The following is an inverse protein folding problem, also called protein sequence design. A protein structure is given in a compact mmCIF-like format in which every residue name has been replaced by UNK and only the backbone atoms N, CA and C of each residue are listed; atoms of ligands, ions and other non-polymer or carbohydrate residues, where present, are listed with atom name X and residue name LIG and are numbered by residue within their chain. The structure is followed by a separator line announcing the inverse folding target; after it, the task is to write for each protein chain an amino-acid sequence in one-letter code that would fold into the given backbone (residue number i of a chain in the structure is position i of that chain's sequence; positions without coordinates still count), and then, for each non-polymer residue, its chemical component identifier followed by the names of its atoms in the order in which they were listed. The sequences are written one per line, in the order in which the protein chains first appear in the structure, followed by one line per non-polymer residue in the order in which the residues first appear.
data_IF_802577271175
#
_entry.id   IF_802577271175
#
_cell.length_a   1.000
_cell.length_b   1.000
_cell.length_c   1.000
_cell.angle_alpha   90.00
_cell.angle_beta   90.00
_cell.angle_gamma   90.00
#
_symmetry.space_group_name_H-M   'P 1'
#
loop_
_entity.id
_entity.type
_entity.pdbx_description
1 polymer ?
#
# COMPACT_ATOMS: atom_id res chain seq x y z
N UNK A 1 4.57 57.63 -33.95
CA UNK A 1 3.59 56.08 -34.17
C UNK A 1 4.07 55.21 -34.51
N UNK A 2 5.26 54.29 -33.78
CA UNK A 2 5.87 53.32 -33.82
C UNK A 2 5.44 52.08 -33.73
N UNK A 3 5.44 51.31 -34.92
CA UNK A 3 5.32 50.33 -35.16
C UNK A 3 6.25 49.04 -34.28
N UNK A 4 6.15 48.06 -33.24
CA UNK A 4 6.77 47.03 -32.93
C UNK A 4 6.37 45.70 -33.41
N UNK A 5 6.92 45.08 -34.73
CA UNK A 5 6.53 44.20 -35.26
C UNK A 5 7.81 42.79 -34.04
N UNK A 6 5.92 42.41 -33.13
CA UNK A 6 5.98 41.24 -32.15
C UNK A 6 6.95 40.03 -32.81
N UNK A 7 7.67 39.48 -33.72
CA UNK A 7 8.10 38.54 -34.13
C UNK A 7 8.21 37.65 -32.60
N UNK A 8 7.19 36.66 -32.55
CA UNK A 8 7.26 35.30 -31.58
C UNK A 8 7.94 34.11 -33.08
N UNK A 9 8.74 33.95 -32.76
CA UNK A 9 9.38 32.96 -33.29
C UNK A 9 8.99 31.64 -32.07
N UNK A 10 7.70 31.05 -32.72
CA UNK A 10 7.18 29.49 -32.64
C UNK A 10 8.28 28.58 -32.45
N UNK A 11 8.97 28.00 -31.72
CA UNK A 11 9.53 27.32 -31.65
C UNK A 11 8.82 26.02 -31.76
N UNK A 12 8.96 25.45 -33.06
CA UNK A 12 8.09 24.07 -33.88
C UNK A 12 8.67 22.90 -33.27
N UNK A 13 9.74 22.97 -32.35
CA UNK A 13 10.41 21.60 -32.09
C UNK A 13 9.68 20.45 -31.48
N UNK A 14 8.46 20.79 -30.62
CA UNK A 14 7.69 20.69 -29.36
C UNK A 14 6.43 19.79 -30.49
N UNK A 15 6.12 19.29 -31.46
CA UNK A 15 5.25 18.32 -32.15
C UNK A 15 5.78 17.22 -33.04
N UNK A 16 7.05 16.90 -33.00
CA UNK A 16 7.46 15.53 -33.25
C UNK A 16 6.56 14.53 -32.46
N UNK A 17 5.25 14.07 -32.00
CA UNK A 17 5.16 13.38 -31.63
C UNK A 17 5.81 11.47 -32.08
N UNK A 18 5.94 10.91 -31.39
CA UNK A 18 7.14 9.90 -31.63
C UNK A 18 6.13 9.10 -32.98
N UNK A 19 7.06 9.03 -33.91
CA UNK A 19 6.76 8.23 -35.08
C UNK A 19 6.22 7.11 -34.52
N UNK A 20 4.70 6.59 -34.57
CA UNK A 20 4.15 5.24 -34.58
C UNK A 20 5.25 3.67 -35.13
N UNK A 21 6.60 4.17 -35.61
CA UNK A 21 7.36 3.48 -36.20
C UNK A 21 8.39 2.55 -34.98
N UNK A 22 8.42 4.37 -34.37
CA UNK A 22 9.43 4.12 -33.09
C UNK A 22 8.85 3.58 -31.60
N UNK A 23 7.62 3.27 -31.91
CA UNK A 23 7.16 2.70 -30.77
C UNK A 23 7.95 0.81 -30.80
N UNK A 24 8.57 0.88 -29.15
CA UNK A 24 9.03 -0.53 -28.96
C UNK A 24 7.35 -1.51 -29.45
N UNK A 25 8.07 -2.75 -30.03
CA UNK A 25 7.16 -3.54 -30.65
C UNK A 25 6.81 -4.64 -29.30
N UNK A 26 5.84 -5.19 -28.93
CA UNK A 26 5.02 -5.43 -28.08
C UNK A 26 6.03 -6.83 -27.71
N UNK A 27 6.64 -7.30 -28.76
CA UNK A 27 7.69 -8.34 -28.15
C UNK A 27 8.86 -7.38 -27.73
N UNK A 28 9.19 -6.38 -27.80
CA UNK A 28 10.52 -5.44 -27.31
C UNK A 28 10.36 -5.22 -25.93
N UNK A 29 9.42 -4.68 -25.49
CA UNK A 29 8.42 -4.53 -24.45
C UNK A 29 8.43 -5.90 -23.74
N UNK A 30 8.11 -7.12 -24.05
CA UNK A 30 7.93 -8.76 -23.72
C UNK A 30 9.82 -8.71 -23.28
N UNK A 31 10.58 -8.36 -23.96
CA UNK A 31 12.34 -8.68 -23.91
C UNK A 31 12.94 -7.99 -22.65
N UNK A 32 12.19 -6.96 -23.06
CA UNK A 32 12.36 -5.54 -21.83
C UNK A 32 11.83 -6.17 -20.42
N UNK A 33 10.92 -6.95 -20.36
CA UNK A 33 10.14 -7.38 -19.35
C UNK A 33 11.41 -8.74 -18.24
N UNK A 34 11.29 -9.48 -19.49
CA UNK A 34 12.27 -10.73 -19.47
C UNK A 34 13.44 -10.48 -18.59
N UNK A 35 14.24 -9.34 -19.37
CA UNK A 35 15.68 -8.21 -18.49
C UNK A 35 15.25 -8.15 -17.25
N UNK A 36 13.69 -7.90 -17.13
CA UNK A 36 13.45 -7.23 -15.16
C UNK A 36 12.81 -8.06 -14.38
N UNK A 37 13.23 -9.48 -14.60
CA UNK A 37 12.79 -10.49 -13.62
C UNK A 37 13.82 -9.99 -12.10
N UNK A 38 12.91 -9.96 -11.27
CA UNK A 38 13.32 -9.60 -10.26
C UNK A 38 15.07 -10.63 -9.65
N UNK A 39 15.67 -9.30 -9.36
CA UNK A 39 16.92 -10.10 -9.48
C UNK A 39 17.17 -11.47 -8.13
N UNK A 40 17.26 -12.48 -9.11
CA UNK A 40 17.24 -14.05 -7.87
C UNK A 40 18.28 -13.72 -7.13
N UNK A 41 18.06 -13.48 -5.49
CA UNK A 41 18.82 -13.06 -4.50
C UNK A 41 20.25 -13.99 -4.21
N UNK A 42 20.23 -15.24 -5.20
CA UNK A 42 21.17 -15.81 -5.40
C UNK A 42 22.56 -15.12 -6.69
N UNK A 43 22.02 -14.77 -7.35
CA UNK A 43 22.60 -13.70 -8.41
C UNK A 43 23.25 -12.82 -7.94
N UNK A 44 24.25 -13.07 -7.07
CA UNK A 44 25.19 -11.71 -6.78
C UNK A 44 25.48 -10.89 -7.79
N UNK A 45 24.46 -9.29 -7.53
CA UNK A 45 25.12 -8.55 -8.23
C UNK A 45 26.27 -8.36 -9.13
N UNK A 46 26.66 -8.96 -10.07
CA UNK A 46 27.90 -8.17 -11.11
C UNK A 46 27.26 -7.05 -12.17
N UNK A 47 26.81 -6.35 -11.27
CA UNK A 47 26.65 -4.59 -11.92
C UNK A 47 27.94 -4.13 -12.07
N UNK A 48 28.57 -3.81 -13.17
CA UNK A 48 29.99 -2.76 -13.43
C UNK A 48 29.83 -1.69 -12.25
N UNK A 49 31.07 -1.16 -11.85
CA UNK A 49 31.30 -0.17 -10.78
C UNK A 49 31.23 1.24 -11.02
N UNK A 50 29.57 1.68 -10.85
CA UNK A 50 29.54 2.97 -11.25
C UNK A 50 30.15 3.81 -9.92
N UNK A 51 31.07 4.53 -10.62
CA UNK A 51 31.78 6.16 -9.41
C UNK A 51 31.04 6.35 -8.77
N UNK A 52 30.02 6.06 -8.02
CA UNK A 52 29.01 6.56 -6.79
C UNK A 52 29.62 6.05 -5.43
N UNK A 53 30.19 6.68 -4.66
CA UNK A 53 30.86 6.55 -3.86
C UNK A 53 29.81 6.06 -2.84
N UNK A 54 29.04 5.52 -3.06
CA UNK A 54 27.66 5.15 -2.26
C UNK A 54 28.15 3.80 -1.58
N UNK A 55 28.12 3.45 -0.20
CA UNK A 55 28.97 2.27 0.47
C UNK A 55 27.37 1.02 0.23
N UNK A 56 27.77 -0.24 -0.26
CA UNK A 56 26.71 -1.38 -0.12
C UNK A 56 25.82 -1.33 0.96
N UNK A 57 26.08 -1.00 1.74
CA UNK A 57 24.76 -1.02 3.13
C UNK A 57 23.60 0.18 2.76
N UNK A 58 24.28 1.17 2.20
CA UNK A 58 23.39 2.63 1.58
C UNK A 58 22.21 1.93 0.82
N UNK A 59 23.02 1.76 -0.27
CA UNK A 59 22.03 0.89 -0.83
C UNK A 59 20.91 -0.50 -0.90
N UNK A 60 21.54 -1.32 0.18
CA UNK A 60 20.95 -2.37 0.26
C UNK A 60 19.76 -1.94 1.51
N UNK A 61 20.12 -0.72 2.24
CA UNK A 61 18.77 -0.21 3.22
C UNK A 61 18.09 0.54 2.45
N UNK A 62 18.36 1.21 0.92
CA UNK A 62 17.37 1.78 0.70
C UNK A 62 16.56 0.85 -0.32
N UNK A 63 16.92 -0.20 -0.91
CA UNK A 63 15.93 -1.16 -1.25
C UNK A 63 14.60 -1.93 -0.19
N UNK A 64 15.36 -2.06 0.48
CA UNK A 64 14.83 -2.63 2.22
C UNK A 64 13.62 -1.72 2.22
N UNK A 65 13.88 -0.20 2.22
CA UNK A 65 12.61 0.85 2.50
C UNK A 65 11.99 0.60 1.41
N UNK A 66 12.22 1.10 0.14
CA UNK A 66 11.61 1.16 -1.22
C UNK A 66 10.21 -0.14 -0.89
N UNK A 67 10.95 -1.45 -0.82
CA UNK A 67 10.44 -2.38 -0.84
C UNK A 67 9.16 -2.38 -0.15
N UNK A 68 9.62 -2.23 1.69
CA UNK A 68 8.63 -2.16 2.53
C UNK A 68 7.60 -0.90 2.52
N UNK A 69 7.91 0.22 1.67
CA UNK A 69 6.89 1.42 1.58
C UNK A 69 5.79 1.03 0.26
N UNK A 70 6.44 0.06 -0.37
CA UNK A 70 5.43 -0.10 -1.51
C UNK A 70 4.30 -1.13 -0.93
N UNK A 71 5.10 -1.82 0.31
CA UNK A 71 4.02 -2.89 0.73
C UNK A 71 2.99 -2.11 1.62
N UNK A 72 3.44 -0.80 2.03
CA UNK A 72 2.89 -0.59 3.18
C UNK A 72 1.72 0.69 2.57
N UNK A 73 1.71 1.46 0.72
CA UNK A 73 1.35 1.78 -0.11
C UNK A 73 0.40 0.94 -0.62
N UNK A 74 0.56 -0.28 -0.96
CA UNK A 74 -0.15 -0.90 -2.29
C UNK A 74 -1.64 -1.63 -0.72
N UNK A 75 -0.78 -1.64 0.68
CA UNK A 75 -1.94 -2.53 1.08
C UNK A 75 -2.43 -1.62 1.68
N UNK A 76 -1.90 0.03 1.94
CA UNK A 76 -3.08 0.75 2.27
C UNK A 76 -4.36 1.31 1.57
N UNK A 77 -3.31 0.82 0.06
CA UNK A 77 -4.71 1.15 -0.98
C UNK A 77 -5.73 0.26 -1.13
N UNK A 78 -4.84 -1.13 -0.96
CA UNK A 78 -6.48 -2.26 -0.88
C UNK A 78 -7.07 -1.98 0.11
N UNK A 79 -6.80 -2.01 1.20
CA UNK A 79 -7.23 -1.76 2.51
C UNK A 79 -8.26 -0.57 2.91
N UNK A 80 -8.05 0.86 1.90
CA UNK A 80 -8.61 2.02 1.88
C UNK A 80 -9.66 1.29 1.39
N UNK A 81 -9.73 1.13 -0.38
CA UNK A 81 -10.78 0.45 -1.12
C UNK A 81 -11.84 -0.48 -0.57
N UNK A 82 -11.32 -1.24 -0.08
CA UNK A 82 -11.96 -2.67 -0.44
C UNK A 82 -12.95 -2.71 1.92
N UNK A 83 -11.97 -2.05 2.54
CA UNK A 83 -12.80 -1.40 3.83
C UNK A 83 -13.26 -0.36 3.89
N UNK A 84 -13.47 0.57 2.79
CA UNK A 84 -14.74 2.07 2.39
C UNK A 84 -15.94 1.96 2.94
N UNK A 85 -16.57 0.45 2.88
CA UNK A 85 -18.25 -0.14 3.40
C UNK A 85 -18.36 0.18 4.87
N UNK A 86 -17.14 -0.74 5.35
CA UNK A 86 -16.92 -0.56 7.17
C UNK A 86 -16.71 0.78 7.41
N UNK A 87 -15.77 1.08 7.33
CA UNK A 87 -16.36 3.18 7.21
C UNK A 87 -17.52 4.08 6.97
N UNK A 88 -18.02 3.28 5.71
CA UNK A 88 -19.32 4.30 6.26
C UNK A 88 -20.23 3.72 6.71
N UNK A 89 -20.21 2.43 7.34
CA UNK A 89 -21.04 1.57 8.64
C UNK A 89 -20.57 2.26 9.61
N UNK A 90 -19.25 2.77 10.43
CA UNK A 90 -18.52 3.44 11.08
C UNK A 90 -19.21 5.03 11.43
N UNK A 91 -20.00 5.49 10.26
CA UNK A 91 -20.67 6.89 10.03
C UNK A 91 -21.85 6.88 10.17
N UNK A 92 -22.35 5.75 9.43
CA UNK A 92 -24.26 5.68 9.54
C UNK A 92 -24.28 5.20 11.04
N UNK A 93 -23.89 4.35 12.31
CA UNK A 93 -23.95 3.52 13.07
C UNK A 93 -23.41 4.11 14.48
N UNK A 94 -23.25 5.07 14.96
CA UNK A 94 -22.09 5.54 15.69
C UNK A 94 -23.16 5.18 17.39
N UNK A 95 -22.28 4.05 17.67
CA UNK A 95 -23.05 3.81 19.03
C UNK A 95 -21.82 4.26 20.46
N UNK A 96 -20.81 4.76 20.24
CA UNK A 96 -20.20 5.52 21.03
C UNK A 96 -19.94 6.90 20.21
N UNK A 97 -19.35 7.80 21.58
CA UNK A 97 -18.79 9.41 21.27
C UNK A 97 -17.87 9.20 19.71
N UNK A 98 -18.19 10.27 18.75
CA UNK A 98 -17.72 10.20 17.89
C UNK A 98 -16.59 10.94 17.68
N UNK A 99 -15.86 11.69 18.39
CA UNK A 99 -14.29 11.34 18.96
C UNK A 99 -13.61 10.03 19.40
N UNK A 100 -14.22 9.50 19.84
CA UNK A 100 -13.64 7.89 20.04
C UNK A 100 -13.99 7.38 18.72
N UNK A 101 -15.04 7.59 18.09
CA UNK A 101 -15.06 6.34 16.86
C UNK A 101 -14.21 7.08 15.82
N UNK A 102 -14.09 8.77 15.65
CA UNK A 102 -12.86 9.22 14.73
C UNK A 102 -11.40 9.04 15.19
N UNK A 103 -10.86 9.09 16.58
CA UNK A 103 -9.73 8.22 16.56
C UNK A 103 -9.16 6.91 16.56
N UNK A 104 -10.28 6.33 17.18
CA UNK A 104 -10.26 4.95 17.28
C UNK A 104 -10.16 3.86 15.56
N UNK A 105 -11.15 4.81 14.50
CA UNK A 105 -10.98 4.67 12.90
C UNK A 105 -9.71 4.70 12.33
N UNK A 106 -9.53 5.72 12.63
CA UNK A 106 -7.79 6.42 12.21
C UNK A 106 -6.61 5.72 12.64
N UNK A 107 -6.89 4.58 13.62
CA UNK A 107 -6.17 4.25 14.74
C UNK A 107 -5.95 2.84 13.99
N UNK A 108 -6.96 2.13 13.63
CA UNK A 108 -7.48 1.14 12.68
C UNK A 108 -7.24 1.44 11.67
N UNK A 109 -7.34 2.29 10.74
CA UNK A 109 -6.97 2.14 8.82
C UNK A 109 -4.87 2.39 9.25
N UNK A 110 -5.00 3.59 9.98
CA UNK A 110 -3.10 3.83 9.55
C UNK A 110 -2.60 1.96 10.32
N UNK A 111 -2.87 1.50 11.17
CA UNK A 111 -2.38 0.10 11.52
C UNK A 111 -2.40 -1.10 11.24
N UNK A 112 -3.27 -0.98 10.61
CA UNK A 112 -3.87 -1.99 9.94
C UNK A 112 -3.06 -2.40 8.23
N UNK A 113 -3.21 -0.72 7.41
CA UNK A 113 -2.14 -0.80 6.49
C UNK A 113 -0.88 -1.27 6.98
N UNK A 114 -0.68 -0.72 8.30
CA UNK A 114 1.00 -1.21 8.63
C UNK A 114 1.02 -2.72 8.94
N UNK A 115 0.23 -3.64 9.58
CA UNK A 115 -0.04 -4.86 9.42
C UNK A 115 0.07 -5.50 8.22
N UNK A 116 -0.94 -5.24 7.51
CA UNK A 116 -0.90 -5.60 6.26
C UNK A 116 0.53 -5.93 5.56
N UNK A 117 1.71 -4.76 5.50
CA UNK A 117 2.54 -4.82 4.97
C UNK A 117 3.47 -5.69 5.67
N UNK A 118 3.58 -5.57 7.04
CA UNK A 118 4.36 -6.92 8.01
C UNK A 118 4.29 -7.72 7.57
N UNK A 119 3.11 -8.44 7.48
CA UNK A 119 2.35 -9.84 6.94
C UNK A 119 3.07 -10.34 5.39
N UNK A 120 3.03 -9.16 4.63
CA UNK A 120 3.36 -9.20 2.76
C UNK A 120 4.37 -9.33 2.57
N UNK A 121 5.56 -8.63 3.71
CA UNK A 121 6.48 -8.36 3.71
C UNK A 121 7.58 -9.86 4.03
N UNK A 122 6.67 -10.59 4.69
CA UNK A 122 7.09 -11.77 5.87
C UNK A 122 7.70 -11.02 7.01
N UNK A 123 7.84 -10.04 7.05
CA UNK A 123 8.20 -9.68 8.64
C UNK A 123 7.62 -10.30 9.72
N UNK A 124 6.61 -10.09 9.82
CA UNK A 124 5.70 -11.01 10.55
C UNK A 124 5.37 -12.39 9.82
N UNK A 125 5.71 -13.59 10.60
CA UNK A 125 5.36 -15.06 9.60
C UNK A 125 4.29 -15.11 10.60
N UNK A 126 3.01 -15.09 9.40
CA UNK A 126 1.23 -15.31 9.21
C UNK A 126 1.19 -16.44 8.94
N UNK A 127 1.66 -17.09 8.07
CA UNK A 127 1.94 -18.21 6.79
C UNK A 127 1.81 -17.06 5.40
N UNK A 128 1.33 -17.90 4.29
CA UNK A 128 1.24 -17.57 3.06
C UNK A 128 0.06 -16.46 2.77
N UNK A 129 0.45 -15.00 2.48
CA UNK A 129 -0.53 -13.93 2.71
C UNK A 129 -0.75 -13.74 1.17
N UNK A 130 -1.95 -13.59 0.67
CA UNK A 130 -2.42 -13.37 -0.49
C UNK A 130 -1.65 -12.33 -1.36
N UNK A 131 -1.35 -12.38 -2.36
CA UNK A 131 -0.84 -11.44 -3.43
C UNK A 131 -1.67 -10.29 -3.90
N UNK A 132 -1.30 -9.03 -4.31
CA UNK A 132 -1.84 -7.69 -5.03
C UNK A 132 -2.58 -8.80 -5.87
N UNK A 133 -3.61 -8.38 -6.48
CA UNK A 133 -4.39 -8.67 -7.90
C UNK A 133 -5.32 -10.18 -7.34
N UNK A 134 -4.72 -10.92 -6.69
CA UNK A 134 -5.68 -12.66 -6.37
C UNK A 134 -6.94 -12.37 -6.11
N UNK A 135 -7.95 -12.60 -7.38
CA UNK A 135 -9.09 -11.95 -7.62
C UNK A 135 -10.08 -13.14 -6.57
N UNK A 136 -9.46 -14.13 -6.65
CA UNK A 136 -10.34 -15.13 -5.75
C UNK A 136 -10.10 -14.61 -4.09
N UNK A 137 -9.25 -14.17 -3.64
CA UNK A 137 -9.38 -13.72 -2.33
C UNK A 137 -9.74 -12.52 -2.25
N UNK A 138 -10.20 -12.41 -2.66
CA UNK A 138 -11.42 -10.48 -2.81
C UNK A 138 -12.23 -10.97 -1.90
N UNK A 139 -13.55 -11.81 -2.12
CA UNK A 139 -14.15 -11.70 -0.88
C UNK A 139 -14.16 -12.01 0.26
N UNK A 140 -13.14 -13.02 0.31
CA UNK A 140 -12.74 -13.04 2.01
C UNK A 140 -11.66 -11.71 2.90
N UNK A 141 -11.02 -11.20 1.64
CA UNK A 141 -10.58 -9.99 1.96
C UNK A 141 -11.23 -8.75 2.14
N UNK A 142 -12.59 -8.53 1.47
CA UNK A 142 -13.30 -7.54 1.65
C UNK A 142 -13.98 -7.83 3.09
N UNK A 143 -14.53 -9.22 3.43
CA UNK A 143 -14.59 -9.14 4.65
C UNK A 143 -14.07 -9.16 6.32
N UNK A 144 -12.66 -9.88 6.23
CA UNK A 144 -12.05 -9.29 6.99
C UNK A 144 -11.56 -8.05 7.15
N UNK A 145 -11.24 -7.31 6.48
CA UNK A 145 -10.81 -5.97 6.12
C UNK A 145 -11.95 -5.02 7.19
N UNK A 146 -13.23 -4.97 6.29
CA UNK A 146 -14.33 -4.28 7.03
C UNK A 146 -14.67 -4.90 8.65
N UNK A 147 -14.50 -6.83 8.75
CA UNK A 147 -14.85 -6.42 9.79
C UNK A 147 -13.65 -6.14 11.43
N UNK A 148 -12.37 -6.19 10.45
CA UNK A 148 -11.67 -5.68 11.39
C UNK A 148 -11.00 -4.45 11.89
N UNK A 149 -11.74 -3.61 10.65
CA UNK A 149 -12.07 -2.39 10.55
C UNK A 149 -13.06 -1.31 11.73
N UNK A 150 -14.55 -2.28 12.00
CA UNK A 150 -15.36 -1.77 12.39
C UNK A 150 -15.55 -2.65 14.05
N UNK A 151 -14.54 -3.45 14.06
CA UNK A 151 -14.52 -4.18 15.36
C UNK A 151 -13.22 -3.58 15.93
N UNK A 152 -12.60 -2.81 15.53
CA UNK A 152 -11.02 -2.46 16.27
C UNK A 152 -11.66 -1.01 16.02
N UNK A 153 -12.52 -0.34 15.76
CA UNK A 153 -12.68 0.90 15.95
C UNK A 153 -14.07 0.78 17.15
N UNK A 154 -14.97 0.08 17.52
CA UNK A 154 -15.92 0.15 17.94
C UNK A 154 -15.43 -0.20 19.41
N UNK A 155 -14.38 -1.31 19.41
CA UNK A 155 -13.62 -1.38 20.57
C UNK A 155 -12.94 -0.25 21.40
N UNK A 156 -11.78 0.16 20.21
CA UNK A 156 -11.29 1.68 20.51
C UNK A 156 -12.25 2.72 21.00
N UNK A 157 -13.64 2.84 20.44
CA UNK A 157 -13.91 3.95 20.56
C UNK A 157 -14.99 3.48 22.43
N UNK A 158 -15.58 2.07 22.89
CA UNK A 158 -15.85 1.77 23.76
C UNK A 158 -14.92 1.96 25.01
N UNK A 159 -13.68 1.67 24.66
CA UNK A 159 -12.55 1.69 25.96
C UNK A 159 -12.27 3.15 25.64
N UNK A 160 -12.18 4.12 24.73
CA UNK A 160 -12.20 5.54 25.30
C UNK A 160 -13.57 6.11 25.93
N UNK A 161 -14.45 5.63 25.67
CA UNK A 161 -15.76 6.00 26.56
C UNK A 161 -15.97 5.47 28.01
N UNK A 162 -15.32 4.56 27.94
CA UNK A 162 -15.63 3.42 29.54
C UNK A 162 -14.66 4.45 30.21
N UNK A 163 -13.30 4.56 29.82
CA UNK A 163 -12.37 4.77 30.65
C UNK A 163 -11.44 6.43 30.68
N UNK A 164 -12.36 6.88 29.48
CA UNK A 164 -11.90 8.02 29.33
C UNK A 164 -9.84 8.04 29.16
N UNK A 165 -9.63 7.39 27.98
CA UNK A 165 -8.20 7.36 27.72
C UNK A 165 -8.01 7.00 26.85
N UNK A 166 -7.30 7.55 26.41
CA UNK A 166 -6.15 7.10 25.00
C UNK A 166 -5.94 6.44 24.45
N UNK A 167 -5.22 5.67 25.06
CA UNK A 167 -4.34 4.54 25.34
C UNK A 167 -5.28 3.12 24.93
N UNK A 168 -6.39 3.05 25.27
CA UNK A 168 -7.58 1.99 25.05
C UNK A 168 -7.91 2.54 23.51
N UNK A 169 -8.37 3.87 23.07
CA UNK A 169 -8.29 4.23 21.67
C UNK A 169 -7.16 3.69 20.89
N UNK A 170 -6.20 3.39 20.72
CA UNK A 170 -5.01 3.12 20.35
C UNK A 170 -5.13 1.36 20.17
N UNK A 171 -4.93 0.53 21.60
CA UNK A 171 -4.23 -0.21 21.68
C UNK A 171 -5.43 -1.68 21.19
N UNK A 172 -6.85 -1.09 21.49
CA UNK A 172 -7.66 -2.01 20.63
C UNK A 172 -7.67 -1.84 19.29
N UNK A 173 -7.65 -0.87 18.66
CA UNK A 173 -7.78 -0.86 17.03
C UNK A 173 -6.18 -1.35 16.65
N UNK A 174 -5.29 -0.99 17.06
CA UNK A 174 -3.98 -2.11 16.81
C UNK A 174 -4.18 -3.16 17.10
N UNK A 175 -4.39 -3.97 18.25
CA UNK A 175 -4.62 -5.34 18.48
C UNK A 175 -5.67 -6.11 17.91
N UNK A 176 -6.88 -5.75 17.68
CA UNK A 176 -8.04 -6.70 17.33
C UNK A 176 -7.84 -6.37 15.25
N UNK A 177 -7.05 -5.28 14.99
CA UNK A 177 -6.86 -5.34 13.24
C UNK A 177 -5.55 -5.90 12.85
N UNK A 178 -4.81 -5.91 13.81
CA UNK A 178 -3.59 -7.10 13.76
C UNK A 178 -3.83 -8.41 13.46
N UNK A 179 -4.84 -9.22 14.79
CA UNK A 179 -5.42 -10.32 14.67
C UNK A 179 -5.92 -11.04 13.55
N UNK A 180 -7.02 -10.12 13.25
CA UNK A 180 -8.03 -10.36 12.40
C UNK A 180 -7.54 -10.21 11.21
N UNK A 181 -6.18 -9.76 10.60
CA UNK A 181 -6.15 -9.57 9.38
C UNK A 181 -4.79 -11.04 9.28
N UNK A 182 -4.12 -10.97 10.57
CA UNK A 182 -3.16 -11.87 10.36
C UNK A 182 -3.85 -13.48 10.34
N UNK A 183 -5.54 -13.77 10.64
CA UNK A 183 -6.22 -14.65 10.49
C UNK A 183 -6.07 -15.07 8.99
N UNK A 184 -5.95 -13.75 8.50
CA UNK A 184 -6.52 -14.10 6.78
C UNK A 184 -6.03 -15.18 6.04
N UNK A 185 -4.84 -15.88 6.23
CA UNK A 185 -4.13 -16.95 5.36
C UNK A 185 -4.97 -18.05 5.83
N UNK A 186 -5.41 -18.20 6.70
CA UNK A 186 -6.35 -19.68 7.37
C UNK A 186 -7.48 -19.35 6.47
N UNK A 187 -8.04 -19.12 6.19
CA UNK A 187 -9.21 -18.43 5.00
C UNK A 187 -9.20 -18.80 3.52
N UNK A 188 -8.03 -18.41 2.75
CA UNK A 188 -7.45 -18.57 1.55
C UNK A 188 -6.56 -19.08 1.49
N UNK A 189 -6.05 -20.56 2.39
CA UNK A 189 -5.34 -21.48 1.62
C UNK A 189 -5.76 -22.80 1.04
N UNK A 190 -7.51 -22.24 0.62
CA UNK A 190 -8.33 -23.32 -0.38
C UNK A 190 -8.87 -22.81 -1.33
N UNK A 191 -8.31 -21.42 -1.77
CA UNK A 191 -9.40 -19.94 -2.82
C UNK A 191 -8.13 -20.06 -4.11
#
# INVERSE_FOLDING_TARGET
MSERSNQRHGDERDREWLDPEDLPTEDDLWAMREGNDTPNPEDGYTGAPREDGQTESTRSFTMRMERWLEYLFNSGVELSFLGTPGLVVLIYTPFFSIDGISFAGLTAVGFGAFWLALFRGKYVDVGEYPGYGNFSSVPVRFVVYNTALIAGTYAGAYGWDANQSLLFAILFPVVITGVLMASLPRFTRGA
#
